data_IF_487069348640
#
_entry.id   IF_487069348640
#
_cell.length_a   1.000
_cell.length_b   1.000
_cell.length_c   1.000
_cell.angle_alpha   90.00
_cell.angle_beta   90.00
_cell.angle_gamma   90.00
#
_symmetry.space_group_name_H-M   'P 1'
#
loop_
_entity.id
_entity.type
_entity.pdbx_description
1 polymer ?
#
# COMPACT_ATOMS: atom_id res chain seq x y z
N UNK A 1 -3.60 33.94 -59.84
CA UNK A 1 -3.83 32.74 -59.32
C UNK A 1 -2.92 32.66 -58.32
N UNK A 2 -3.04 32.11 -57.22
CA UNK A 2 -1.83 31.49 -56.64
C UNK A 2 -2.98 31.10 -55.09
N UNK A 3 -2.77 29.83 -55.32
CA UNK A 3 -3.29 28.64 -54.38
C UNK A 3 -2.91 28.33 -52.83
N UNK A 4 -4.16 28.27 -52.23
CA UNK A 4 -4.62 27.71 -51.00
C UNK A 4 -3.22 27.35 -49.99
N UNK A 5 -3.46 27.92 -48.63
CA UNK A 5 -3.12 27.26 -47.23
C UNK A 5 -3.05 25.94 -47.14
N UNK A 6 -1.87 25.35 -46.37
CA UNK A 6 -1.89 24.61 -45.45
C UNK A 6 -0.97 24.22 -44.56
N UNK A 7 -0.77 24.50 -43.25
CA UNK A 7 -0.15 23.42 -42.38
C UNK A 7 -0.04 24.78 -40.92
N UNK A 8 -0.60 23.74 -40.15
CA UNK A 8 -0.20 23.50 -38.83
C UNK A 8 -1.84 22.96 -37.71
N UNK A 9 -2.05 22.03 -37.62
CA UNK A 9 -2.65 21.00 -36.80
C UNK A 9 -1.92 21.62 -35.73
N UNK A 10 -1.87 21.83 -34.60
CA UNK A 10 -2.15 22.30 -33.18
C UNK A 10 -2.77 21.02 -32.50
N UNK A 11 -1.58 19.97 -32.60
CA UNK A 11 -1.63 18.92 -32.02
C UNK A 11 -1.88 19.39 -30.53
N UNK A 12 -3.78 19.45 -29.91
CA UNK A 12 -4.36 19.19 -28.26
C UNK A 12 -3.95 18.08 -28.08
N UNK A 13 -2.53 17.83 -27.32
CA UNK A 13 -2.43 16.55 -26.45
C UNK A 13 -3.39 16.42 -25.49
N UNK A 14 -4.15 15.44 -25.54
CA UNK A 14 -5.59 15.42 -24.85
C UNK A 14 -4.90 15.22 -23.79
N UNK A 15 -4.82 15.91 -22.22
CA UNK A 15 -4.56 15.61 -20.97
C UNK A 15 -5.70 14.72 -20.55
N UNK A 16 -5.60 12.88 -20.73
CA UNK A 16 -5.93 12.43 -20.37
C UNK A 16 -4.80 11.78 -18.64
N UNK A 17 -5.07 13.04 -18.16
CA UNK A 17 -4.99 12.86 -16.30
C UNK A 17 -6.10 12.37 -16.00
N UNK A 18 -5.33 10.96 -14.70
CA UNK A 18 -6.06 10.34 -13.53
C UNK A 18 -7.35 9.77 -13.74
N UNK A 19 -7.61 8.56 -13.43
CA UNK A 19 -8.17 7.43 -13.18
C UNK A 19 -7.84 6.26 -13.16
N UNK A 20 -6.60 5.67 -12.95
CA UNK A 20 -5.63 4.45 -13.17
C UNK A 20 -5.41 4.48 -11.69
N UNK A 21 -5.13 5.23 -10.64
CA UNK A 21 -4.47 5.02 -9.26
C UNK A 21 -5.49 4.27 -8.87
N UNK A 22 -6.56 4.56 -8.50
CA UNK A 22 -7.75 4.08 -7.83
C UNK A 22 -7.50 2.84 -7.69
N UNK A 23 -8.25 2.05 -9.24
CA UNK A 23 -8.52 0.74 -9.59
C UNK A 23 -7.15 -0.07 -9.27
N UNK A 24 -5.65 0.52 -9.35
CA UNK A 24 -4.48 -0.24 -9.00
C UNK A 24 -4.65 -0.40 -7.51
N UNK A 25 -4.90 0.14 -6.21
CA UNK A 25 -4.85 -0.19 -5.04
C UNK A 25 -5.92 -1.28 -4.38
N UNK A 26 -7.38 -1.46 -4.86
CA UNK A 26 -8.25 -1.77 -4.96
C UNK A 26 -8.20 -3.42 -5.44
N UNK A 27 -7.16 -3.62 -5.77
CA UNK A 27 -6.95 -4.78 -6.65
C UNK A 27 -5.59 -5.84 -6.16
N UNK A 28 -4.74 -4.92 -5.82
CA UNK A 28 -3.54 -5.20 -5.01
C UNK A 28 -3.73 -6.24 -4.00
N UNK A 29 -2.58 -6.85 -3.72
CA UNK A 29 -2.36 -7.75 -2.39
C UNK A 29 -1.27 -7.45 -1.84
N UNK A 30 -0.63 -7.94 -0.81
CA UNK A 30 0.58 -8.30 -0.23
C UNK A 30 0.96 -9.69 -0.92
N UNK A 31 -0.04 -10.61 -1.17
CA UNK A 31 0.72 -11.43 -2.05
C UNK A 31 1.40 -11.09 -3.57
N UNK A 32 0.88 -9.92 -4.11
CA UNK A 32 0.59 -9.92 -5.30
C UNK A 32 1.93 -8.86 -5.68
N UNK A 33 1.91 -7.91 -3.73
CA UNK A 33 3.09 -7.33 -4.02
C UNK A 33 4.90 -7.94 -4.05
N UNK A 34 4.60 -9.18 -2.89
CA UNK A 34 5.94 -10.18 -2.73
C UNK A 34 6.43 -11.09 -3.96
N UNK A 35 4.94 -10.78 -4.78
CA UNK A 35 5.57 -11.89 -6.52
C UNK A 35 6.04 -11.05 -7.21
N UNK A 36 5.33 -9.97 -7.30
CA UNK A 36 5.59 -8.74 -8.44
C UNK A 36 6.72 -8.15 -8.21
N UNK A 37 7.02 -7.63 -7.31
CA UNK A 37 7.69 -6.40 -7.27
C UNK A 37 9.41 -6.73 -6.06
N UNK A 38 10.41 -6.04 -6.26
CA UNK A 38 11.35 -6.29 -5.94
C UNK A 38 11.16 -4.85 -4.18
N UNK A 39 11.24 -5.97 -2.99
CA UNK A 39 11.26 -4.97 -1.39
C UNK A 39 12.76 -3.96 -1.62
N UNK A 40 12.14 -2.76 -1.24
CA UNK A 40 13.25 -1.83 -0.95
C UNK A 40 13.81 -1.83 0.44
N UNK A 41 12.86 -2.13 1.76
CA UNK A 41 13.37 -2.30 2.69
C UNK A 41 12.07 -2.81 3.90
N UNK A 42 12.42 -3.57 4.71
CA UNK A 42 11.16 -4.01 6.15
C UNK A 42 11.67 -3.27 7.59
N UNK A 43 10.68 -2.67 8.35
CA UNK A 43 10.75 -2.66 9.50
C UNK A 43 9.73 -2.73 10.35
N UNK A 44 9.76 -3.13 11.28
CA UNK A 44 8.49 -3.33 12.49
C UNK A 44 8.10 -1.85 13.04
N UNK A 45 6.64 -1.44 13.19
CA UNK A 45 5.94 0.10 13.51
C UNK A 45 4.80 -0.75 14.34
N UNK A 46 5.24 -0.07 15.63
CA UNK A 46 4.47 -0.24 16.46
C UNK A 46 3.30 1.09 16.74
N UNK A 47 1.89 0.69 16.71
CA UNK A 47 0.89 1.72 16.81
C UNK A 47 0.29 1.80 18.60
N UNK A 48 -0.02 2.65 18.50
CA UNK A 48 -1.28 2.66 19.65
C UNK A 48 -2.39 2.72 19.48
N UNK A 49 -3.50 1.99 19.43
CA UNK A 49 -4.79 1.83 19.44
C UNK A 49 -5.31 2.49 20.48
N UNK A 50 -5.57 4.27 20.14
CA UNK A 50 -6.31 4.47 21.15
C UNK A 50 -7.70 3.97 21.41
N UNK A 51 -8.18 3.77 20.80
CA UNK A 51 -9.68 2.98 20.69
C UNK A 51 -9.71 1.69 21.29
N UNK A 52 -8.73 0.95 21.67
CA UNK A 52 -8.20 -0.51 22.64
C UNK A 52 -7.82 -0.26 23.55
N UNK A 53 -7.74 1.15 24.54
CA UNK A 53 -7.61 1.07 26.08
C UNK A 53 -5.79 1.41 25.73
N UNK A 54 -5.05 1.87 24.64
CA UNK A 54 -3.77 2.21 24.60
C UNK A 54 -3.00 0.50 23.95
N UNK A 55 -3.63 -0.23 23.31
CA UNK A 55 -3.00 -1.54 23.00
C UNK A 55 -2.07 -1.51 22.23
N UNK A 56 -1.13 -1.52 22.44
CA UNK A 56 0.48 -1.76 20.99
C UNK A 56 0.06 -2.47 20.38
N UNK A 57 -0.09 -2.63 18.69
CA UNK A 57 -0.01 -3.34 17.71
C UNK A 57 1.38 -3.26 16.92
N UNK A 58 1.99 -4.37 16.84
CA UNK A 58 3.07 -4.14 16.11
C UNK A 58 2.65 -4.68 14.51
N UNK A 59 3.08 -3.84 13.42
CA UNK A 59 2.66 -3.79 12.05
C UNK A 59 4.26 -4.47 11.61
N UNK A 60 3.77 -5.38 10.57
CA UNK A 60 5.38 -5.91 10.01
C UNK A 60 5.48 -5.03 8.30
N UNK A 61 6.14 -3.75 8.40
CA UNK A 61 6.05 -3.45 7.49
C UNK A 61 7.33 -3.52 5.96
N UNK A 62 6.75 -3.96 5.21
CA UNK A 62 7.64 -3.77 3.64
C UNK A 62 7.22 -2.64 2.72
N UNK A 63 7.82 -1.98 2.41
CA UNK A 63 8.41 -1.06 1.26
C UNK A 63 8.81 -1.84 -0.14
N UNK A 64 8.11 -1.26 -1.01
CA UNK A 64 8.22 -1.90 -2.31
C UNK A 64 8.15 -1.06 -3.19
N UNK A 65 9.35 -0.98 -4.70
CA UNK A 65 9.50 -0.16 -5.86
C UNK A 65 8.31 -0.67 -6.61
N UNK A 66 7.25 0.30 -7.13
CA UNK A 66 6.28 -0.29 -8.26
C UNK A 66 6.96 0.52 -9.66
N UNK A 67 7.26 1.45 -9.75
CA UNK A 67 8.04 2.32 -10.77
C UNK A 67 9.12 3.11 -10.49
N UNK A 68 9.30 4.15 -11.12
CA UNK A 68 10.59 5.04 -10.85
C UNK A 68 10.45 5.84 -10.00
N UNK A 69 9.08 5.91 -9.73
CA UNK A 69 8.41 6.80 -8.34
C UNK A 69 7.55 6.85 -7.57
N UNK A 70 7.02 6.05 -7.87
CA UNK A 70 5.99 4.98 -6.72
C UNK A 70 6.34 3.96 -6.27
N UNK A 71 6.07 3.85 -4.73
CA UNK A 71 6.50 2.92 -3.79
C UNK A 71 4.67 2.29 -3.37
N UNK A 72 4.97 1.32 -2.64
CA UNK A 72 3.54 0.78 -1.87
C UNK A 72 4.12 0.27 -0.41
N UNK A 73 3.59 0.69 0.30
CA UNK A 73 3.64 -0.08 1.71
C UNK A 73 2.91 -0.70 2.28
N UNK A 74 3.31 -1.62 2.58
CA UNK A 74 2.36 -2.98 3.07
C UNK A 74 2.85 -3.51 4.13
N UNK A 75 1.83 -2.47 4.99
CA UNK A 75 1.59 -2.93 6.67
C UNK A 75 1.19 -3.86 7.41
N UNK A 76 1.32 -5.06 7.29
CA UNK A 76 0.62 -6.41 7.44
C UNK A 76 0.65 -6.40 9.37
N UNK A 77 -0.25 -6.50 10.16
CA UNK A 77 -0.85 -6.77 10.86
C UNK A 77 -1.56 -7.51 11.75
N UNK A 78 -0.98 -9.21 12.62
CA UNK A 78 -1.51 -10.07 12.80
C UNK A 78 -2.71 -10.19 14.13
N UNK A 79 -3.92 -10.27 13.98
CA UNK A 79 -4.60 -10.50 15.12
C UNK A 79 -4.06 -11.51 16.15
N UNK A 80 -4.66 -11.07 17.37
CA UNK A 80 -3.45 -12.17 18.70
C UNK A 80 -3.53 -13.68 18.15
N UNK A 81 -5.35 -14.18 18.23
CA UNK A 81 -5.38 -15.21 17.71
C UNK A 81 -4.22 -16.11 16.59
N UNK A 82 -3.60 -15.33 15.96
CA UNK A 82 -2.56 -15.48 15.12
C UNK A 82 -3.35 -16.51 13.54
N UNK A 83 -4.66 -16.49 13.68
CA UNK A 83 -5.39 -16.50 12.36
C UNK A 83 -5.90 -16.19 11.50
N UNK A 84 -5.24 -15.06 11.45
CA UNK A 84 -5.85 -13.44 10.51
C UNK A 84 -5.04 -12.56 10.70
N UNK A 85 -5.57 -11.18 10.29
CA UNK A 85 -5.55 -10.22 10.31
C UNK A 85 -5.44 -9.15 9.69
N UNK A 86 -4.64 -8.25 9.26
CA UNK A 86 -5.05 -6.85 7.70
C UNK A 86 -4.18 -6.58 7.53
N UNK A 87 -4.01 -5.84 6.07
CA UNK A 87 -2.92 -5.29 5.35
C UNK A 87 -3.65 -3.62 5.13
N UNK A 88 -2.52 -3.05 5.56
CA UNK A 88 -2.15 -1.27 4.98
C UNK A 88 -1.71 -1.51 4.10
N UNK A 89 -2.57 -1.15 3.15
CA UNK A 89 -1.52 -1.10 1.20
C UNK A 89 -2.14 0.75 0.93
N UNK A 90 -0.87 1.29 1.11
CA UNK A 90 -0.39 2.43 1.27
C UNK A 90 0.32 2.91 -0.52
N UNK A 91 -0.44 3.56 -1.17
CA UNK A 91 0.49 3.53 -2.51
C UNK A 91 0.99 5.07 -2.14
N UNK A 92 2.19 5.32 -2.37
CA UNK A 92 2.77 6.92 -2.26
C UNK A 92 3.69 7.47 -3.46
N UNK A 93 3.86 8.24 -3.42
CA UNK A 93 5.15 9.13 -4.08
C UNK A 93 5.15 9.92 -3.35
N UNK A 94 6.53 10.61 -3.73
CA UNK A 94 7.39 12.10 -2.76
C UNK A 94 7.17 12.10 -1.47
N UNK A 95 6.45 11.26 -0.74
CA UNK A 95 6.06 11.45 0.69
C UNK A 95 4.76 11.69 0.30
N UNK A 96 4.30 11.82 -0.47
CA UNK A 96 2.60 12.51 -0.83
C UNK A 96 1.27 10.73 -0.94
N UNK A 97 0.03 10.94 0.15
CA UNK A 97 -0.50 9.52 -0.12
C UNK A 97 -0.90 9.61 -1.13
N UNK A 98 -1.19 8.98 -2.11
CA UNK A 98 -1.69 8.54 -3.66
C UNK A 98 -3.47 7.69 -3.32
N UNK A 99 -3.07 6.50 -2.74
CA UNK A 99 -4.09 5.72 -2.23
C UNK A 99 -3.64 4.99 -1.12
N UNK A 100 -5.04 4.50 -0.02
CA UNK A 100 -4.49 3.88 1.03
C UNK A 100 -6.13 3.10 1.22
N UNK A 101 -5.44 1.56 1.35
CA UNK A 101 -6.58 0.24 1.95
C UNK A 101 -6.63 -0.60 2.49
N UNK A 102 -7.11 -0.45 3.74
CA UNK A 102 -7.24 -1.31 4.64
C UNK A 102 -7.75 -3.00 4.36
N UNK A 103 -7.21 -3.77 4.34
CA UNK A 103 -8.11 -5.04 4.32
C UNK A 103 -7.71 -6.48 4.76
N UNK A 104 -9.23 -7.23 5.41
CA UNK A 104 -8.68 -7.97 6.66
C UNK A 104 -7.69 -9.12 5.71
N UNK A 105 -7.74 -10.47 6.23
CA UNK A 105 -7.04 -11.41 5.86
C UNK A 105 -7.05 -12.59 6.82
N UNK A 106 -7.71 -14.33 6.38
CA UNK A 106 -7.46 -15.06 7.30
C UNK A 106 -6.12 -15.84 6.16
N UNK A 107 -6.06 -16.26 7.64
CA UNK A 107 -4.83 -17.54 6.73
C UNK A 107 -5.31 -18.94 6.81
N UNK A 108 -5.51 -19.20 5.05
CA UNK A 108 -5.51 -20.55 4.71
C UNK A 108 -5.53 -22.42 5.13
N UNK A 109 -3.88 -21.98 5.53
CA UNK A 109 -3.73 -23.54 5.95
C UNK A 109 -3.19 -23.94 7.11
N UNK A 110 -3.84 -23.62 7.78
CA UNK A 110 -3.14 -23.87 9.70
C UNK A 110 -3.72 -25.22 10.18
N UNK A 111 -2.44 -25.92 9.96
CA UNK A 111 -2.10 -26.84 10.49
C UNK A 111 -2.42 -27.06 11.56
N UNK A 112 -3.16 -27.79 12.73
CA UNK A 112 -4.09 -27.60 13.86
C UNK A 112 -2.90 -27.51 15.24
N UNK A 113 -1.74 -27.15 14.60
CA UNK A 113 -0.64 -27.51 15.39
C UNK A 113 -0.09 -26.01 16.61
N UNK A 114 -1.30 -25.08 16.29
CA UNK A 114 -0.96 -23.33 16.54
C UNK A 114 -0.11 -22.59 16.49
N UNK A 115 0.97 -22.99 15.49
CA UNK A 115 1.93 -22.25 15.08
C UNK A 115 1.57 -21.28 14.66
N UNK A 116 1.86 -20.02 15.03
CA UNK A 116 1.76 -18.43 15.12
C UNK A 116 2.66 -18.13 13.86
N UNK A 117 2.02 -17.84 12.10
CA UNK A 117 2.87 -17.68 11.28
C UNK A 117 2.81 -16.43 10.85
N UNK A 118 4.36 -15.72 11.16
CA UNK A 118 3.90 -14.23 10.51
C UNK A 118 4.53 -14.00 9.06
N UNK A 119 4.61 -15.00 8.16
CA UNK A 119 4.80 -15.17 6.57
C UNK A 119 3.91 -15.95 5.85
N UNK A 120 2.54 -16.33 6.39
CA UNK A 120 1.82 -17.56 5.36
C UNK A 120 1.64 -17.73 4.00
N UNK A 121 2.07 -18.34 3.60
CA UNK A 121 2.41 -19.10 1.99
C UNK A 121 1.38 -18.74 1.39
N UNK A 122 -0.19 -18.84 1.61
CA UNK A 122 -1.48 -18.31 1.34
C UNK A 122 -2.69 -17.85 2.97
N UNK A 123 -3.02 -16.64 2.22
CA UNK A 123 -4.01 -16.42 2.78
C UNK A 123 -4.99 -16.15 2.37
N UNK A 124 -6.34 -15.79 2.27
CA UNK A 124 -7.75 -15.66 1.85
C UNK A 124 -7.92 -13.72 1.95
N UNK A 125 -8.19 -13.23 0.79
CA UNK A 125 -8.53 -11.82 1.30
C UNK A 125 -9.89 -11.13 1.53
N UNK A 126 -10.25 -10.30 2.38
CA UNK A 126 -11.38 -10.14 2.18
C UNK A 126 -11.67 -8.88 1.36
N UNK A 127 -13.03 -8.30 1.77
CA UNK A 127 -13.31 -7.24 1.06
C UNK A 127 -12.74 -6.04 1.48
N UNK A 128 -11.67 -4.85 1.00
CA UNK A 128 -11.74 -3.82 1.32
C UNK A 128 -12.19 -3.16 2.42
N UNK A 129 -12.28 -2.64 3.55
CA UNK A 129 -12.73 -1.70 4.42
C UNK A 129 -13.23 0.06 3.68
N UNK A 130 -14.39 0.48 3.42
CA UNK A 130 -15.07 1.22 2.36
C UNK A 130 -15.18 2.71 3.14
N UNK A 131 -14.88 2.53 4.79
CA UNK A 131 -15.52 4.03 5.24
C UNK A 131 -13.66 5.28 5.57
N UNK A 132 -14.33 6.01 5.97
CA UNK A 132 -13.91 7.48 5.79
C UNK A 132 -12.62 7.39 7.21
N UNK A 133 -12.92 6.89 8.58
CA UNK A 133 -12.63 6.15 9.66
C UNK A 133 -11.38 5.63 9.85
N UNK A 134 -11.09 4.58 8.01
CA UNK A 134 -10.21 3.92 7.87
C UNK A 134 -9.22 4.40 7.17
N UNK A 135 -9.29 5.78 6.50
CA UNK A 135 -8.75 6.74 6.03
C UNK A 135 -8.04 7.33 6.83
N UNK A 136 -8.72 8.09 7.67
CA UNK A 136 -7.51 8.91 8.77
C UNK A 136 -6.72 8.29 9.87
N UNK A 137 -7.45 6.86 9.62
CA UNK A 137 -6.20 5.70 10.62
C UNK A 137 -5.02 5.64 9.65
N UNK A 138 -5.37 5.46 8.39
CA UNK A 138 -4.35 4.98 7.45
C UNK A 138 -3.29 6.10 7.24
N UNK A 139 -3.49 7.49 6.84
CA UNK A 139 -3.23 8.57 6.86
C UNK A 139 -2.10 8.53 8.36
N UNK A 140 -2.35 8.68 9.34
CA UNK A 140 -1.70 8.67 10.52
C UNK A 140 -0.61 7.69 11.12
N UNK A 141 -0.92 6.71 10.01
CA UNK A 141 -0.15 5.50 10.32
C UNK A 141 0.81 5.78 9.05
N UNK A 142 0.97 6.37 8.08
CA UNK A 142 1.48 6.54 6.83
C UNK A 142 2.48 7.66 7.15
N UNK A 143 2.34 8.95 7.76
CA UNK A 143 3.10 9.45 8.48
C UNK A 143 3.79 8.85 9.05
N UNK A 144 3.63 7.87 10.45
CA UNK A 144 4.33 7.04 11.07
C UNK A 144 5.23 6.26 10.32
N UNK A 145 4.81 5.54 9.49
CA UNK A 145 5.68 5.24 8.33
C UNK A 145 7.21 5.78 7.73
N UNK A 146 6.99 7.07 7.44
CA UNK A 146 7.49 7.93 6.52
C UNK A 146 8.58 8.06 7.67
N UNK A 147 8.21 8.51 8.87
CA UNK A 147 9.15 8.60 10.27
C UNK A 147 10.33 7.84 10.27
N UNK A 148 9.49 6.51 10.35
CA UNK A 148 10.81 5.22 10.41
C UNK A 148 11.67 5.14 9.15
N UNK A 149 11.28 4.90 7.65
CA UNK A 149 11.55 4.30 7.14
C UNK A 149 13.47 5.11 6.60
N UNK A 150 13.95 4.74 6.10
CA UNK A 150 15.34 4.51 5.69
C UNK A 150 15.32 5.73 4.51
N UNK A 151 16.74 6.82 4.76
CA UNK A 151 16.62 7.90 3.66
C UNK A 151 16.78 7.60 2.25
N UNK A 152 17.23 6.69 2.26
CA UNK A 152 17.92 5.88 0.95
C UNK A 152 16.46 5.36 -0.04
N UNK A 153 15.70 4.99 1.03
CA UNK A 153 14.42 4.04 0.23
C UNK A 153 13.18 5.14 0.04
N UNK A 154 13.24 6.37 1.18
CA UNK A 154 12.43 7.31 0.67
C UNK A 154 13.16 8.05 -0.84
N UNK A 155 14.34 8.30 -0.64
CA UNK A 155 14.62 8.82 -1.91
C UNK A 155 14.19 8.58 -3.15
N UNK A 156 14.72 7.24 -3.59
CA UNK A 156 14.00 5.92 -4.28
C UNK A 156 12.43 6.06 -4.58
N UNK A 157 11.82 6.59 -3.29
CA UNK A 157 10.67 6.87 -3.55
C UNK A 157 10.20 8.31 -4.01
N UNK A 158 11.15 9.09 -4.40
CA UNK A 158 10.49 10.88 -4.68
C UNK A 158 11.45 11.14 -5.64
N UNK A 159 12.42 9.94 -6.43
CA UNK A 159 12.90 10.59 -7.26
C UNK A 159 12.71 9.65 -8.90
#
# INVERSE_FOLDING_TARGET
MKKKYMFSICLLAILVGSNSTNLFSKNLTGQDLKYKYKKNESFIYSFENEELDGAITETYVNVYKINNKTCVILGRTYGDSGYGGSEDLILFKNKELLSATLRPFIISNIKDNNVKTNDPKQVNYEEPFPNKDVKSTLEKKFQGYLKKMDKVTLRKCSN
#
